data_IF_062829829606
#
_entry.id   IF_062829829606
#
_cell.length_a   1.000
_cell.length_b   1.000
_cell.length_c   1.000
_cell.angle_alpha   90.00
_cell.angle_beta   90.00
_cell.angle_gamma   90.00
#
_symmetry.space_group_name_H-M   'P 1'
#
loop_
_entity.id
_entity.type
_entity.pdbx_description
1 polymer ?
#
# COMPACT_ATOMS: atom_id res chain seq x y z
N UNK A 1 -27.78 4.71 -16.22
CA UNK A 1 -25.85 5.64 -15.84
C UNK A 1 -25.41 5.99 -14.54
N UNK A 2 -26.44 6.08 -13.57
CA UNK A 2 -25.64 6.11 -12.63
C UNK A 2 -25.34 5.08 -11.62
N UNK A 3 -26.03 4.06 -11.55
CA UNK A 3 -25.96 3.07 -11.48
C UNK A 3 -24.75 1.80 -11.91
N UNK A 4 -24.64 2.46 -12.93
CA UNK A 4 -23.74 1.89 -14.25
C UNK A 4 -22.56 2.14 -13.98
N UNK A 5 -22.53 3.22 -13.60
CA UNK A 5 -21.27 4.27 -13.14
C UNK A 5 -20.41 4.14 -11.79
N UNK A 6 -21.80 3.47 -10.68
CA UNK A 6 -21.30 3.44 -9.82
C UNK A 6 -20.98 1.61 -9.38
N UNK A 7 -21.62 0.54 -10.08
CA UNK A 7 -20.63 -0.46 -10.49
C UNK A 7 -19.79 -0.73 -11.05
N UNK A 8 -19.57 0.38 -12.17
CA UNK A 8 -18.23 0.09 -12.44
C UNK A 8 -16.82 0.90 -11.39
N UNK A 9 -17.49 1.52 -10.61
CA UNK A 9 -16.36 1.70 -9.66
C UNK A 9 -15.88 0.65 -8.81
N UNK A 10 -17.22 0.04 -8.66
CA UNK A 10 -17.16 -1.14 -7.28
C UNK A 10 -16.45 -2.37 -7.90
N UNK A 11 -16.21 -2.74 -9.19
CA UNK A 11 -15.86 -3.60 -10.32
C UNK A 11 -14.54 -3.39 -9.82
N UNK A 12 -13.95 -1.74 -10.39
CA UNK A 12 -12.52 -1.07 -10.30
C UNK A 12 -11.57 -1.94 -9.11
N UNK A 13 -12.27 -1.02 -8.38
CA UNK A 13 -12.13 -1.26 -6.56
C UNK A 13 -11.75 -3.02 -6.27
N UNK A 14 -12.71 -3.90 -6.92
CA UNK A 14 -12.50 -5.24 -6.66
C UNK A 14 -10.86 -5.82 -7.75
N UNK A 15 -10.89 -5.53 -9.02
CA UNK A 15 -9.76 -5.22 -9.34
C UNK A 15 -8.48 -5.11 -8.72
N UNK A 16 -8.32 -3.59 -8.36
CA UNK A 16 -7.38 -3.04 -7.75
C UNK A 16 -7.21 -4.03 -6.47
N UNK A 17 -8.01 -4.35 -5.91
CA UNK A 17 -7.44 -5.50 -4.66
C UNK A 17 -7.14 -6.57 -4.80
N UNK A 18 -8.08 -7.08 -5.97
CA UNK A 18 -7.63 -8.66 -6.28
C UNK A 18 -5.87 -8.33 -7.09
N UNK A 19 -5.69 -7.29 -7.83
CA UNK A 19 -4.44 -6.99 -8.53
C UNK A 19 -3.27 -7.10 -7.33
N UNK A 20 -3.47 -6.34 -6.32
CA UNK A 20 -2.25 -5.97 -5.54
C UNK A 20 -2.22 -7.54 -4.26
N UNK A 21 -3.33 -8.57 -4.09
CA UNK A 21 -3.31 -9.64 -3.57
C UNK A 21 -2.15 -10.50 -4.58
N UNK A 22 -2.45 -9.96 -5.96
CA UNK A 22 -1.77 -11.24 -6.94
C UNK A 22 -0.48 -10.54 -6.97
N UNK A 23 0.08 -9.49 -6.86
CA UNK A 23 1.33 -8.52 -6.76
C UNK A 23 2.04 -9.31 -5.33
N UNK A 24 1.70 -9.40 -4.71
CA UNK A 24 1.99 -9.86 -3.17
C UNK A 24 2.39 -11.54 -3.27
N UNK A 25 1.55 -12.18 -4.20
CA UNK A 25 1.92 -13.78 -3.82
C UNK A 25 2.79 -14.24 -4.98
N UNK A 26 3.24 -13.05 -5.90
CA UNK A 26 3.86 -13.42 -7.14
C UNK A 26 5.62 -12.87 -6.60
N UNK A 27 5.31 -11.42 -5.57
CA UNK A 27 6.66 -11.38 -4.92
C UNK A 27 7.03 -12.29 -4.05
N UNK A 28 5.97 -13.08 -3.09
CA UNK A 28 6.14 -14.21 -1.99
C UNK A 28 7.10 -15.38 -2.57
N UNK A 29 6.43 -15.29 -3.79
CA UNK A 29 6.81 -16.74 -4.68
C UNK A 29 8.32 -16.97 -5.32
N UNK A 30 8.58 -15.38 -5.52
CA UNK A 30 10.33 -15.45 -5.82
C UNK A 30 11.01 -15.96 -4.96
N UNK A 31 10.45 -14.27 -3.77
CA UNK A 31 11.49 -14.93 -2.44
C UNK A 31 11.29 -16.05 -1.87
N UNK A 32 10.72 -16.92 -1.50
CA UNK A 32 10.61 -18.44 -1.34
C UNK A 32 11.10 -19.38 -1.89
N UNK A 33 10.89 -19.15 -3.12
CA UNK A 33 10.77 -20.53 -4.78
C UNK A 33 12.23 -19.91 -4.88
N UNK A 34 12.05 -18.96 -5.87
CA UNK A 34 13.05 -18.66 -6.75
C UNK A 34 14.70 -17.56 -6.56
N UNK A 35 14.16 -16.89 -5.83
CA UNK A 35 15.71 -16.21 -5.19
C UNK A 35 16.68 -17.26 -4.07
N UNK A 36 16.27 -17.56 -3.44
CA UNK A 36 17.10 -18.99 -2.66
C UNK A 36 18.17 -19.64 -3.64
N UNK A 37 17.48 -19.82 -4.75
CA UNK A 37 18.25 -20.58 -6.20
C UNK A 37 19.56 -20.10 -6.72
N UNK A 38 19.57 -18.46 -6.49
CA UNK A 38 20.34 -18.06 -6.94
C UNK A 38 22.01 -18.37 -6.80
N UNK A 39 22.69 -18.42 -7.33
CA UNK A 39 24.35 -19.01 -7.49
C UNK A 39 24.89 -17.65 -6.92
N UNK A 40 24.60 -16.22 -7.30
CA UNK A 40 25.02 -15.33 -7.39
C UNK A 40 24.06 -14.23 -6.59
N UNK A 41 24.01 -14.12 -5.47
CA UNK A 41 22.67 -13.38 -4.59
C UNK A 41 22.91 -11.69 -5.30
N UNK A 42 21.92 -11.35 -5.15
CA UNK A 42 22.03 -9.70 -5.70
C UNK A 42 22.49 -9.12 -4.42
N UNK A 43 23.19 -7.82 -5.47
CA UNK A 43 23.80 -6.87 -4.45
C UNK A 43 22.46 -5.65 -3.44
N UNK A 44 23.11 -5.18 -2.30
CA UNK A 44 22.33 -4.62 -1.58
C UNK A 44 21.68 -3.32 -2.53
N UNK A 45 20.44 -3.05 -2.05
CA UNK A 45 19.75 -2.04 -2.82
C UNK A 45 18.70 -2.55 -3.75
N UNK A 46 19.15 -3.93 -4.65
CA UNK A 46 18.32 -4.60 -5.65
C UNK A 46 17.36 -4.80 -5.10
N UNK A 47 16.38 -4.78 -6.13
CA UNK A 47 15.27 -5.54 -6.20
C UNK A 47 14.96 -7.14 -5.85
N UNK A 48 15.85 -8.21 -5.90
CA UNK A 48 15.80 -9.92 -5.77
C UNK A 48 16.86 -9.08 -4.12
N UNK A 49 16.68 -8.52 -3.64
CA UNK A 49 17.46 -8.88 -2.18
C UNK A 49 16.37 -8.68 -1.29
N UNK A 50 16.52 -9.60 -0.13
CA UNK A 50 15.24 -9.67 0.44
C UNK A 50 14.46 -8.83 1.33
N UNK A 51 15.26 -7.95 1.61
CA UNK A 51 14.71 -6.82 2.46
C UNK A 51 13.70 -5.68 1.44
N UNK A 52 13.90 -5.62 -0.14
CA UNK A 52 13.07 -4.88 -0.89
C UNK A 52 11.85 -5.85 -1.46
N UNK A 53 12.74 -7.07 -1.64
CA UNK A 53 10.76 -8.04 -1.88
C UNK A 53 10.18 -8.68 -0.94
N UNK A 54 10.90 -8.67 0.50
CA UNK A 54 9.83 -8.54 1.78
C UNK A 54 8.61 -7.10 1.61
N UNK A 55 9.46 -5.88 2.17
CA UNK A 55 8.52 -5.03 2.10
C UNK A 55 7.44 -4.31 0.73
N UNK A 56 7.82 -5.58 -0.52
CA UNK A 56 6.85 -5.24 -1.64
C UNK A 56 6.02 -5.68 -0.93
N UNK A 57 5.94 -7.38 -0.60
CA UNK A 57 4.78 -8.58 -0.24
C UNK A 57 4.13 -7.41 0.98
N UNK A 58 4.47 -7.15 2.04
CA UNK A 58 3.79 -6.26 3.27
C UNK A 58 3.27 -4.75 2.44
N UNK A 59 3.97 -4.00 1.65
CA UNK A 59 3.09 -3.29 0.85
C UNK A 59 2.09 -3.47 0.42
N UNK A 60 2.40 -4.64 -0.55
CA UNK A 60 0.26 -5.06 -1.24
C UNK A 60 -0.29 -5.36 -0.76
N UNK A 61 -0.05 -6.32 0.45
CA UNK A 61 -1.36 -6.38 1.42
C UNK A 61 -1.70 -5.38 2.20
N UNK A 62 -0.76 -4.29 2.86
CA UNK A 62 -1.70 -3.15 3.25
C UNK A 62 -2.21 -2.28 2.28
N UNK A 63 -1.99 -2.01 1.34
CA UNK A 63 -2.59 -1.12 0.08
C UNK A 63 -3.93 -2.07 -0.06
N UNK A 64 -4.08 -3.57 0.01
CA UNK A 64 -5.06 -4.01 -0.75
C UNK A 64 -6.23 -3.80 0.47
N UNK A 65 -5.57 -4.20 1.69
CA UNK A 65 -6.02 -4.11 3.25
C UNK A 65 -7.24 -2.40 3.14
N UNK A 66 -6.15 -1.26 3.14
CA UNK A 66 -7.16 -0.28 2.49
C UNK A 66 -8.24 -0.23 1.99
N UNK A 67 -8.15 -1.10 0.70
CA UNK A 67 -9.78 -1.17 -0.40
C UNK A 67 -10.31 -1.92 0.45
N UNK A 68 -10.08 -2.98 1.65
CA UNK A 68 -11.26 -3.61 2.36
C UNK A 68 -11.67 -2.74 3.40
N UNK A 69 -10.86 -1.78 3.79
CA UNK A 69 -11.19 -0.97 5.12
C UNK A 69 -12.29 0.20 4.29
N UNK A 70 -11.99 0.41 2.85
CA UNK A 70 -12.92 1.53 2.56
C UNK A 70 -14.38 0.50 2.24
N UNK A 71 -14.34 -0.54 2.21
CA UNK A 71 -15.35 -1.53 1.73
C UNK A 71 -16.57 -1.94 2.94
N UNK A 72 -15.99 -2.12 3.85
CA UNK A 72 -16.19 -1.95 5.25
C UNK A 72 -17.07 -0.85 5.68
N UNK A 73 -16.07 -0.24 5.55
CA UNK A 73 -17.10 1.13 5.70
C UNK A 73 -18.49 1.41 5.12
N UNK A 74 -18.02 1.25 3.71
CA UNK A 74 -19.87 1.29 2.50
C UNK A 74 -20.19 0.36 2.91
N UNK A 75 -20.00 -1.15 3.64
CA UNK A 75 -21.01 -2.00 4.04
C UNK A 75 -21.21 -1.73 4.98
N UNK A 76 -21.04 -0.78 6.35
CA UNK A 76 -21.66 -0.19 7.15
C UNK A 76 -21.24 -1.27 8.50
N UNK A 77 -19.87 -1.82 8.28
CA UNK A 77 -19.73 -2.68 9.71
C UNK A 77 -19.60 -2.04 11.17
N UNK A 78 -19.64 -3.16 11.81
CA UNK A 78 -19.10 -2.45 12.92
C UNK A 78 -18.25 -1.96 13.49
N UNK A 79 -17.79 -0.72 13.89
CA UNK A 79 -16.64 0.50 14.33
C UNK A 79 -15.61 -0.38 14.96
N UNK A 80 -15.85 -1.40 15.33
CA UNK A 80 -14.25 -2.20 15.89
C UNK A 80 -13.85 -3.18 15.39
N UNK A 81 -14.79 -3.95 14.44
CA UNK A 81 -14.02 -4.11 13.08
C UNK A 81 -13.48 -3.28 11.92
N UNK A 82 -13.96 -2.28 11.60
CA UNK A 82 -12.85 -0.94 10.87
C UNK A 82 -11.75 -0.63 11.54
N UNK A 83 -11.73 -0.61 13.00
CA UNK A 83 -11.07 -0.36 13.82
C UNK A 83 -9.50 -1.03 13.87
N UNK A 84 -10.19 -2.06 14.31
CA UNK A 84 -8.86 -3.59 14.13
C UNK A 84 -8.20 -3.45 12.49
N UNK A 85 -9.17 -3.59 11.63
CA UNK A 85 -8.43 -3.21 9.99
C UNK A 85 -7.66 -2.33 10.23
N UNK A 86 -7.96 -1.18 10.15
CA UNK A 86 -6.93 0.03 10.61
C UNK A 86 -5.62 -0.43 11.00
N UNK A 87 -6.07 -0.63 12.46
CA UNK A 87 -4.81 -0.84 13.26
C UNK A 87 -3.71 -1.96 12.69
N UNK A 88 -4.33 -3.12 12.00
CA UNK A 88 -3.22 -4.30 11.39
C UNK A 88 -3.08 -3.47 10.14
N UNK A 89 -3.80 -2.62 9.15
CA UNK A 89 -2.76 -1.61 8.06
C UNK A 89 -1.58 -1.08 8.64
N UNK A 90 -2.13 -0.40 9.78
CA UNK A 90 -0.85 0.02 10.20
C UNK A 90 0.25 -0.24 10.37
N UNK A 91 0.26 -1.79 10.86
CA UNK A 91 1.01 -2.55 11.95
C UNK A 91 1.41 -2.70 10.18
N UNK A 92 1.13 -3.44 9.55
CA UNK A 92 1.75 -3.98 7.79
C UNK A 92 2.37 -2.52 7.59
N UNK A 93 2.07 -1.56 7.52
CA UNK A 93 2.88 -0.53 6.79
C UNK A 93 4.06 0.06 8.00
N UNK A 94 4.06 -0.30 9.12
CA UNK A 94 4.89 -0.34 10.01
C UNK A 94 6.46 -1.34 9.98
N UNK A 95 6.13 -2.34 9.69
CA UNK A 95 6.33 -3.62 9.50
C UNK A 95 7.49 -3.43 8.23
N UNK A 96 6.51 -2.68 7.22
CA UNK A 96 7.49 -2.78 5.80
C UNK A 96 8.48 -1.65 5.94
N UNK A 97 8.26 -0.28 6.89
CA UNK A 97 9.08 0.89 7.12
C UNK A 97 10.02 -0.37 7.38
N UNK A 98 10.30 -0.98 8.71
CA UNK A 98 11.44 -1.22 9.35
C UNK A 98 12.13 -2.07 8.32
N UNK A 99 11.19 -2.68 7.53
CA UNK A 99 12.06 -3.99 6.64
C UNK A 99 13.41 -3.01 5.70
N UNK A 100 12.83 -1.84 5.97
CA UNK A 100 13.64 -0.76 4.87
C UNK A 100 14.36 -0.16 6.07
N UNK A 101 14.25 -0.28 7.36
CA UNK A 101 15.25 0.71 7.80
C UNK A 101 16.68 0.47 7.85
N UNK A 102 17.49 -0.86 7.36
CA UNK A 102 18.54 -0.56 7.07
C UNK A 102 19.42 -0.40 5.98
N UNK A 103 18.32 0.08 4.95
CA UNK A 103 19.12 -0.19 3.56
C UNK A 103 19.71 1.39 3.58
N UNK A 104 20.43 1.67 2.26
CA UNK A 104 20.75 3.41 2.90
C UNK A 104 19.84 4.60 2.25
N UNK A 105 19.92 5.32 2.92
CA UNK A 105 18.99 6.40 2.76
C UNK A 105 18.49 6.90 1.39
N UNK A 106 19.66 7.42 0.40
CA UNK A 106 19.62 7.41 -0.95
C UNK A 106 18.25 7.26 -1.80
N UNK A 107 18.01 6.00 -1.66
CA UNK A 107 17.47 4.92 -2.66
C UNK A 107 15.98 5.15 -1.60
N UNK A 108 15.73 4.85 -0.15
CA UNK A 108 15.04 4.01 1.07
C UNK A 108 14.20 5.37 0.87
N UNK A 109 14.38 6.32 1.58
CA UNK A 109 13.77 7.58 2.57
C UNK A 109 12.85 7.91 2.00
N UNK A 110 12.26 8.12 0.37
CA UNK A 110 11.16 8.42 -0.07
C UNK A 110 9.92 7.30 0.29
N UNK A 111 10.70 6.25 -0.27
CA UNK A 111 9.54 5.27 0.29
C UNK A 111 9.28 4.63 1.29
N UNK A 112 10.33 5.11 2.58
CA UNK A 112 10.13 4.87 4.22
C UNK A 112 9.09 6.18 4.61
N UNK A 113 9.50 7.64 4.23
CA UNK A 113 8.32 8.52 4.57
C UNK A 113 6.84 7.86 3.82
N UNK A 114 6.81 7.89 2.52
CA UNK A 114 5.67 6.95 2.42
C UNK A 114 4.73 5.63 3.97
N UNK A 115 5.81 5.23 3.72
CA UNK A 115 5.11 4.27 4.80
C UNK A 115 5.06 4.49 6.06
N UNK A 116 5.98 5.02 6.86
CA UNK A 116 5.42 6.06 7.92
C UNK A 116 4.24 6.85 8.08
N UNK A 117 4.08 7.73 6.76
CA UNK A 117 2.70 8.55 6.64
C UNK A 117 1.72 8.03 6.79
N UNK A 118 1.36 6.18 5.80
CA UNK A 118 0.63 5.43 6.11
C UNK A 118 0.28 4.76 7.43
N UNK A 119 1.49 4.52 7.99
CA UNK A 119 1.28 3.98 9.32
C UNK A 119 0.48 4.84 9.96
N UNK A 120 1.15 6.37 10.41
CA UNK A 120 0.38 7.07 11.24
C UNK A 120 -0.87 7.55 10.53
N UNK A 121 -1.39 7.57 9.49
CA UNK A 121 -2.89 7.78 9.09
C UNK A 121 -3.72 6.27 8.93
N UNK A 122 -3.27 5.01 8.87
CA UNK A 122 -4.09 4.26 9.44
C UNK A 122 -4.50 3.87 10.68
N UNK A 123 -3.43 4.68 11.72
CA UNK A 123 -3.25 4.68 13.14
C UNK A 123 -4.35 5.62 13.85
N UNK A 124 -4.65 6.76 12.90
CA UNK A 124 -5.56 7.50 13.37
C UNK A 124 -6.89 7.30 13.15
N UNK A 125 -6.88 6.68 11.85
CA UNK A 125 -8.47 5.94 11.26
C UNK A 125 -8.67 4.71 12.58
N UNK A 126 -7.46 4.05 13.20
CA UNK A 126 -8.00 3.01 14.20
C UNK A 126 -8.42 3.90 15.56
N UNK A 127 -7.68 4.55 15.99
CA UNK A 127 -8.21 5.43 17.10
C UNK A 127 -9.67 6.05 16.91
N UNK A 128 -9.99 6.44 15.55
CA UNK A 128 -10.84 7.47 15.46
C UNK A 128 -12.25 6.45 15.87
N UNK A 129 -12.13 5.23 15.04
CA UNK A 129 -13.36 4.14 15.02
C UNK A 129 -13.83 3.12 16.38
N UNK A 130 -11.97 2.93 16.50
CA UNK A 130 -12.00 2.39 18.08
C UNK A 130 -13.09 4.03 19.78
N UNK A 131 -12.64 5.11 19.06
CA UNK A 131 -13.77 6.09 19.45
C UNK A 131 -14.98 5.98 19.43
N UNK A 132 -15.31 5.15 18.10
CA UNK A 132 -16.79 5.25 18.04
C UNK A 132 -17.57 4.18 18.97
N UNK A 133 -16.17 2.99 18.63
CA UNK A 133 -16.81 1.47 19.53
C UNK A 133 -16.38 1.58 20.94
N UNK A 134 -16.09 2.55 21.58
CA UNK A 134 -15.94 3.39 23.42
C UNK A 134 -16.92 4.35 23.76
N UNK A 135 -17.44 4.59 22.66
CA UNK A 135 -18.94 6.27 22.66
C UNK A 135 -20.13 5.30 22.85
N UNK A 136 -20.00 3.70 21.74
CA UNK A 136 -20.95 2.87 21.67
C UNK A 136 -21.45 2.02 22.83
N UNK A 137 -20.55 1.68 24.14
CA UNK A 137 -20.19 1.48 24.90
C UNK A 137 -20.10 2.01 26.64
N UNK A 138 -20.99 3.20 26.12
CA UNK A 138 -21.29 4.29 27.46
C UNK A 138 -20.20 4.99 27.88
N UNK A 139 -18.35 4.80 27.28
CA UNK A 139 -17.18 4.84 27.65
C UNK A 139 -17.07 6.50 26.60
N UNK A 140 -17.49 7.35 27.15
CA UNK A 140 -17.53 8.46 26.17
C UNK A 140 -16.22 9.13 26.58
N UNK A 141 -15.69 9.43 27.83
CA UNK A 141 -14.27 9.29 28.67
C UNK A 141 -13.17 9.42 27.73
N UNK A 142 -13.01 7.77 27.64
CA UNK A 142 -12.31 7.16 26.76
C UNK A 142 -12.47 7.27 25.24
N UNK A 143 -13.47 7.72 24.83
CA UNK A 143 -13.94 7.92 23.77
C UNK A 143 -13.55 9.47 23.08
N UNK A 144 -13.31 10.14 23.61
CA UNK A 144 -12.77 11.54 23.59
C UNK A 144 -11.38 11.32 23.54
N UNK A 145 -10.32 10.78 24.74
CA UNK A 145 -9.23 10.66 25.02
C UNK A 145 -8.35 9.99 23.49
N UNK A 146 -9.36 8.94 23.11
CA UNK A 146 -8.86 8.18 22.19
C UNK A 146 -8.99 8.72 20.49
N UNK A 147 -9.92 10.16 20.54
CA UNK A 147 -10.10 10.75 19.16
C UNK A 147 -8.99 12.01 18.91
N UNK A 148 -9.12 12.17 20.63
CA UNK A 148 -7.68 13.17 20.65
C UNK A 148 -6.13 12.49 20.31
N UNK A 149 -5.93 11.36 20.66
CA UNK A 149 -4.86 10.76 20.03
C UNK A 149 -4.67 10.44 18.32
N UNK A 150 -6.01 10.23 17.45
CA UNK A 150 -6.48 10.01 16.29
C UNK A 150 -6.13 11.80 15.85
N UNK A 151 -6.51 12.65 16.08
CA UNK A 151 -6.21 14.30 16.10
C UNK A 151 -4.70 14.25 16.08
N UNK A 152 -3.64 14.29 16.86
CA UNK A 152 -2.70 14.09 17.00
C UNK A 152 -1.66 13.44 15.97
N UNK A 153 -2.23 12.24 15.81
CA UNK A 153 -1.65 11.54 14.44
C UNK A 153 -1.41 11.48 13.40
N UNK A 154 -3.06 12.27 13.03
CA UNK A 154 -3.80 12.57 11.81
C UNK A 154 -2.64 14.04 11.31
N UNK A 155 -2.37 15.14 12.16
CA UNK A 155 -1.29 15.81 12.50
C UNK A 155 -0.05 15.26 11.83
N UNK A 156 0.15 14.42 12.71
CA UNK A 156 1.53 14.19 12.37
C UNK A 156 1.78 13.59 10.88
N UNK A 157 0.77 12.31 10.15
CA UNK A 157 0.68 12.06 9.03
C UNK A 157 0.43 13.53 7.78
N UNK A 158 -0.15 14.90 8.52
CA UNK A 158 0.05 15.59 7.75
C UNK A 158 1.10 16.74 7.15
N UNK A 159 2.06 16.46 8.53
CA UNK A 159 3.91 16.95 8.58
C UNK A 159 4.69 15.54 7.67
N UNK A 160 4.26 14.48 7.77
CA UNK A 160 4.54 13.86 7.05
C UNK A 160 4.28 14.02 5.15
N UNK A 161 3.19 14.25 4.93
CA UNK A 161 2.63 13.91 3.64
C UNK A 161 3.57 15.38 2.88
N UNK A 162 4.33 16.68 3.81
CA UNK A 162 4.82 17.98 3.22
C UNK A 162 6.44 17.43 3.40
N UNK A 163 6.83 16.71 4.07
CA UNK A 163 7.93 16.14 3.94
C UNK A 163 8.56 15.22 2.68
N UNK A 164 7.66 14.15 2.60
CA UNK A 164 7.06 13.05 1.84
C UNK A 164 7.37 13.83 0.53
N UNK A 165 6.59 15.11 0.04
CA UNK A 165 6.38 15.62 -1.27
C UNK A 165 8.07 16.66 -1.57
N UNK A 166 8.83 16.95 -0.50
CA UNK A 166 9.79 17.60 -0.82
C UNK A 166 11.28 16.72 -0.64
N UNK A 167 11.14 15.39 -0.05
CA UNK A 167 11.62 14.21 -0.45
C UNK A 167 12.40 13.74 -1.70
N UNK A 168 13.52 13.73 -2.21
CA UNK A 168 14.06 13.35 -3.49
C UNK A 168 14.31 12.05 -3.14
N UNK A 169 13.52 11.14 -4.54
CA UNK A 169 13.70 9.48 -4.40
C UNK A 169 12.89 9.03 -5.79
N UNK A 170 13.21 7.80 -5.82
CA UNK A 170 12.17 7.31 -6.58
C UNK A 170 10.59 7.62 -6.96
N UNK A 171 10.29 7.52 -8.27
CA UNK A 171 9.01 7.91 -8.67
C UNK A 171 8.92 9.47 -8.43
N UNK A 172 7.37 9.51 -9.11
CA UNK A 172 6.94 11.32 -9.01
C UNK A 172 6.78 11.92 -7.89
N UNK A 173 6.88 13.20 -8.07
CA UNK A 173 6.55 14.05 -6.70
C UNK A 173 5.27 14.21 -6.57
N UNK A 174 4.27 13.71 -5.51
CA UNK A 174 3.04 13.28 -5.09
C UNK A 174 2.74 14.50 -3.75
N UNK A 175 1.55 15.40 -3.87
CA UNK A 175 1.24 15.99 -1.97
C UNK A 175 -0.12 15.58 -2.01
N UNK A 176 0.24 14.37 -0.90
CA UNK A 176 -0.76 13.52 -0.85
C UNK A 176 -1.74 14.07 0.69
N UNK A 177 -1.55 14.71 0.89
CA UNK A 177 -2.28 15.95 1.72
C UNK A 177 -3.77 16.68 0.97
N UNK A 178 -3.28 16.39 -0.22
CA UNK A 178 -4.73 17.41 -0.94
C UNK A 178 -5.50 16.59 -1.51
N UNK A 179 -5.57 14.98 -1.22
CA UNK A 179 -6.48 14.00 -2.02
C UNK A 179 -7.55 13.85 -0.80
N UNK A 180 -8.28 13.25 -1.20
CA UNK A 180 -10.08 13.23 -1.17
C UNK A 180 -10.42 12.35 -0.07
N UNK A 181 -8.94 11.30 0.04
CA UNK A 181 -8.98 10.34 0.93
C UNK A 181 -8.37 11.18 2.64
N UNK A 182 -7.71 11.75 2.24
CA UNK A 182 -6.79 12.35 3.33
C UNK A 182 -7.71 13.36 4.11
N UNK A 183 -8.57 14.01 3.42
CA UNK A 183 -9.07 15.36 4.04
C UNK A 183 -10.90 14.41 4.72
N UNK A 184 -10.95 13.65 3.96
CA UNK A 184 -11.92 12.80 4.47
C UNK A 184 -11.59 11.94 6.06
N UNK A 185 -10.59 11.82 6.28
CA UNK A 185 -10.35 10.93 7.68
C UNK A 185 -10.34 12.30 8.68
N UNK A 186 -9.89 13.78 8.07
CA UNK A 186 -9.64 14.61 8.87
C UNK A 186 -11.25 15.46 9.56
N UNK A 187 -12.07 15.45 8.25
CA UNK A 187 -13.45 15.88 9.20
C UNK A 187 -14.04 14.58 9.84
N UNK A 188 -13.85 13.35 9.34
CA UNK A 188 -14.16 12.57 10.29
C UNK A 188 -13.84 12.58 11.92
N UNK A 189 -12.76 12.41 12.10
CA UNK A 189 -11.79 12.43 13.39
C UNK A 189 -12.34 13.62 14.50
N UNK A 190 -12.60 15.25 13.37
CA UNK A 190 -13.09 16.32 14.20
C UNK A 190 -14.66 16.52 14.41
N UNK A 191 -15.37 15.82 13.41
CA UNK A 191 -16.63 15.59 13.99
C UNK A 191 -17.01 14.72 14.86
N UNK A 192 -16.35 13.33 14.76
CA UNK A 192 -16.47 12.59 16.14
C UNK A 192 -15.95 13.03 17.21
N UNK A 193 -15.15 13.87 17.21
CA UNK A 193 -14.30 14.33 18.44
C UNK A 193 -15.85 15.65 18.80
N UNK A 194 -15.59 15.98 18.33
CA UNK A 194 -17.16 17.59 18.64
C UNK A 194 -18.33 16.61 19.20
N UNK A 195 -18.64 15.60 18.70
CA UNK A 195 -19.84 14.74 18.68
C UNK A 195 -19.45 14.59 20.38
N UNK A 196 -18.34 13.61 20.86
CA UNK A 196 -18.23 13.28 21.82
C UNK A 196 -17.99 13.58 22.96
N UNK A 197 -17.09 15.15 22.56
CA UNK A 197 -17.33 16.27 23.71
C UNK A 197 -19.28 16.63 24.17
N UNK A 198 -19.43 17.25 23.18
CA UNK A 198 -21.12 17.52 23.20
C UNK A 198 -21.32 16.38 24.34
N UNK A 199 -22.03 15.16 23.54
CA UNK A 199 -22.34 13.90 24.92
C UNK A 199 -21.50 13.46 26.10
N UNK A 200 -20.54 14.15 26.26
CA UNK A 200 -19.90 14.12 27.46
C UNK A 200 -20.69 15.44 28.29
N UNK A 201 -20.42 16.28 27.78
CA UNK A 201 -20.41 17.61 28.29
C UNK A 201 -22.61 17.59 28.37
N UNK A 202 -22.93 16.82 28.16
CA UNK A 202 -24.68 16.74 28.40
C UNK A 202 -24.92 15.32 29.25
N UNK A 203 -24.79 14.26 28.99
CA UNK A 203 -24.94 12.87 29.24
C UNK A 203 -24.17 12.03 30.39
N UNK A 204 -23.23 12.27 29.60
CA UNK A 204 -21.97 11.14 30.37
C UNK A 204 -21.17 12.10 31.18
N UNK A 205 -21.09 13.23 31.55
CA UNK A 205 -20.07 13.78 32.86
C UNK A 205 -18.54 12.93 33.05
N UNK A 206 -18.27 11.84 31.99
CA UNK A 206 -17.23 11.33 32.45
C UNK A 206 -15.96 12.28 32.72
N UNK A 207 -15.05 11.46 33.43
CA UNK A 207 -13.90 12.17 33.23
C UNK A 207 -12.85 11.53 31.88
N UNK A 208 -12.04 12.55 31.59
CA UNK A 208 -11.33 12.02 30.10
C UNK A 208 -10.18 11.69 30.86
N UNK A 209 -9.46 10.34 30.21
CA UNK A 209 -8.38 9.61 31.20
C UNK A 209 -6.94 10.41 30.04
N UNK A 210 -5.81 10.11 30.95
CA UNK A 210 -4.72 11.17 30.87
C UNK A 210 -4.26 10.51 29.54
N UNK A 211 -4.04 9.24 29.50
CA UNK A 211 -3.33 8.19 28.70
C UNK A 211 -4.15 7.60 27.56
N UNK A 212 -3.64 7.48 26.59
CA UNK A 212 -4.58 7.36 25.59
C UNK A 212 -4.90 5.72 25.56
N UNK A 213 -6.25 5.27 25.31
CA UNK A 213 -6.03 3.56 24.99
C UNK A 213 -4.92 2.99 24.06
N UNK A 214 -4.43 2.11 25.17
CA UNK A 214 -3.69 1.15 24.17
C UNK A 214 -4.19 0.04 23.12
N UNK A 215 -4.20 0.40 21.92
CA UNK A 215 -4.95 -0.58 20.86
C UNK A 215 -4.31 -1.76 20.63
N UNK A 216 -5.42 -2.97 21.26
CA UNK A 216 -4.93 -4.25 21.04
C UNK A 216 -5.82 -4.75 20.40
N UNK A 217 -5.84 -3.94 19.41
CA UNK A 217 -7.11 -5.02 18.03
C UNK A 217 -6.89 -6.00 17.06
N UNK A 218 -7.11 -6.43 16.84
CA UNK A 218 -7.16 -7.74 16.44
C UNK A 218 -8.36 -7.71 14.84
N UNK A 219 -8.07 -7.90 13.71
CA UNK A 219 -9.08 -8.08 12.92
C UNK A 219 -9.19 -9.70 12.51
N UNK A 220 -10.95 -9.77 13.13
CA UNK A 220 -11.32 -11.64 13.22
C UNK A 220 -11.39 -11.73 11.37
N UNK A 221 -11.63 -11.00 10.55
CA UNK A 221 -12.25 -10.93 9.56
C UNK A 221 -11.19 -10.34 8.26
N UNK A 222 -11.25 -10.31 7.37
CA UNK A 222 -11.07 -9.68 6.27
C UNK A 222 -9.26 -8.73 6.33
N UNK A 223 -8.62 -9.61 6.53
CA UNK A 223 -7.32 -9.94 6.80
C UNK A 223 -6.88 -10.07 5.13
N UNK A 224 -6.02 -9.28 4.80
CA UNK A 224 -5.27 -9.75 3.17
C UNK A 224 -4.39 -10.88 3.58
N UNK A 225 -4.83 -11.82 2.87
CA UNK A 225 -3.38 -12.85 2.24
C UNK A 225 -3.23 -12.64 0.75
N UNK A 226 -2.00 -12.78 0.53
CA UNK A 226 -1.22 -12.70 -0.80
C UNK A 226 -1.78 -14.18 -1.39
N UNK A 227 -2.23 -13.80 -2.64
CA UNK A 227 -2.77 -15.34 -3.29
C UNK A 227 -1.75 -15.92 -3.85
N UNK A 228 -1.48 -17.86 -3.96
CA UNK A 228 -0.47 -17.86 -4.20
C UNK A 228 -0.35 -18.36 -5.44
N UNK A 229 1.00 -18.08 -5.90
CA UNK A 229 1.40 -18.18 -7.47
C UNK A 229 2.00 -18.87 -7.80
N UNK A 230 2.25 -19.39 -9.19
CA UNK A 230 2.84 -20.30 -9.50
C UNK A 230 3.05 -20.19 -10.76
N UNK A 231 4.80 -20.27 -11.62
CA UNK A 231 4.87 -20.45 -12.55
C UNK A 231 4.03 -21.24 -13.84
N UNK A 232 3.73 -21.63 -15.37
CA UNK A 232 3.31 -22.32 -15.85
C UNK A 232 3.88 -22.95 -16.35
N UNK A 233 3.69 -24.79 -16.16
CA UNK A 233 4.73 -25.47 -16.74
C UNK A 233 5.33 -24.82 -17.96
N UNK A 234 6.84 -25.77 -18.12
CA UNK A 234 7.38 -25.44 -19.01
C UNK A 234 6.80 -25.46 -20.61
N UNK A 235 6.92 -24.73 -21.73
CA UNK A 235 6.05 -24.92 -22.90
C UNK A 235 6.25 -26.74 -23.52
N UNK A 236 5.33 -27.02 -24.15
CA UNK A 236 5.48 -28.45 -25.08
C UNK A 236 6.01 -28.38 -26.10
N UNK A 237 6.78 -27.12 -26.55
CA UNK A 237 8.13 -26.91 -27.38
C UNK A 237 9.05 -27.18 -26.86
N UNK A 238 9.70 -27.35 -25.59
CA UNK A 238 10.93 -27.74 -24.77
C UNK A 238 10.89 -29.49 -25.24
N UNK A 239 10.95 -29.57 -25.90
CA UNK A 239 11.00 -31.57 -25.98
C UNK A 239 12.91 -31.75 -26.19
N UNK A 240 13.27 -33.32 -25.67
CA UNK A 240 14.88 -33.27 -25.93
C UNK A 240 15.55 -32.74 -27.01
N UNK A 241 14.74 -32.96 -28.05
CA UNK A 241 15.27 -32.79 -29.36
C UNK A 241 15.59 -31.56 -29.57
N UNK A 242 15.12 -30.64 -29.04
CA UNK A 242 15.23 -29.25 -29.37
C UNK A 242 15.85 -28.55 -28.17
N UNK A 243 16.62 -29.46 -27.04
CA UNK A 243 17.41 -29.06 -26.46
C UNK A 243 18.88 -29.15 -26.59
N UNK A 244 18.92 -30.81 -27.43
CA UNK A 244 19.82 -31.25 -27.75
C UNK A 244 20.87 -30.15 -28.94
N UNK A 245 19.69 -29.68 -29.41
CA UNK A 245 20.05 -28.64 -31.15
C UNK A 245 20.92 -27.14 -30.15
N UNK A 246 20.73 -27.25 -29.05
CA UNK A 246 21.49 -26.30 -28.44
C UNK A 246 23.12 -26.67 -28.04
N UNK A 247 23.68 -26.83 -29.03
CA UNK A 247 25.28 -27.23 -29.25
C UNK A 247 25.84 -26.16 -29.22
N UNK A 248 26.75 -26.07 -27.78
CA UNK A 248 27.82 -24.54 -27.21
C UNK A 248 28.72 -25.06 -28.04
N UNK A 249 29.41 -25.97 -28.77
CA UNK A 249 30.35 -26.12 -29.19
C UNK A 249 30.53 -25.50 -31.09
N UNK A 250 28.96 -25.66 -31.30
CA UNK A 250 28.66 -24.68 -32.60
C UNK A 250 28.92 -23.51 -32.07
N UNK A 251 29.60 -22.72 -31.87
CA UNK A 251 28.78 -21.14 -31.93
C UNK A 251 28.55 -20.51 -33.61
N UNK A 252 28.39 -20.13 -33.93
CA UNK A 252 27.90 -19.23 -35.06
C UNK A 252 28.79 -18.68 -35.40
N UNK A 253 29.19 -19.14 -36.35
CA UNK A 253 30.49 -18.80 -37.12
C UNK A 253 30.36 -16.97 -36.89
N UNK A 254 31.33 -16.72 -36.43
CA UNK A 254 31.48 -14.80 -36.16
C UNK A 254 31.05 -14.77 -37.59
N UNK A 255 29.82 -14.00 -38.08
CA UNK A 255 29.42 -13.19 -39.17
C UNK A 255 30.64 -11.96 -38.84
N UNK A 256 31.90 -12.12 -39.70
CA UNK A 256 32.96 -10.81 -40.08
C UNK A 256 32.47 -9.95 -40.72
N UNK A 257 31.28 -9.66 -40.96
CA UNK A 257 30.90 -8.92 -41.68
C UNK A 257 31.18 -7.19 -40.08
N UNK A 258 32.16 -6.69 -41.12
CA UNK A 258 32.31 -5.45 -40.45
C UNK A 258 30.60 -4.77 -39.75
N UNK A 259 30.40 -4.32 -38.32
CA UNK A 259 29.27 -3.82 -38.12
C UNK A 259 28.66 -2.42 -39.41
N UNK A 260 27.24 -2.92 -40.15
CA UNK A 260 27.15 -1.69 -40.78
C UNK A 260 26.55 -0.55 -40.04
N UNK A 261 27.80 0.70 -40.24
CA UNK A 261 27.42 1.41 -39.26
C UNK A 261 25.94 1.41 -38.92
N UNK A 262 25.41 1.67 -37.71
CA UNK A 262 24.33 1.81 -36.90
C UNK A 262 23.66 3.41 -38.02
N UNK A 263 22.39 2.60 -38.49
CA UNK A 263 21.84 3.72 -39.17
C UNK A 263 21.06 4.15 -38.38
N UNK A 264 21.38 5.54 -37.56
CA UNK A 264 20.53 6.37 -36.93
C UNK A 264 19.21 5.57 -36.52
N UNK A 265 18.56 5.28 -35.85
CA UNK A 265 17.26 5.14 -35.55
C UNK A 265 17.02 6.17 -35.39
N UNK A 266 16.47 7.15 -35.93
CA UNK A 266 15.55 8.36 -35.21
C UNK A 266 14.42 8.22 -34.37
N UNK A 267 14.59 8.28 -33.28
CA UNK A 267 13.15 8.27 -32.17
C UNK A 267 12.43 8.17 -33.08
N UNK A 268 11.33 6.95 -32.81
CA UNK A 268 10.20 7.57 -33.07
C UNK A 268 9.59 8.53 -32.75
N UNK A 269 9.09 9.59 -32.84
CA UNK A 269 8.11 10.33 -31.99
C UNK A 269 6.83 10.07 -32.11
N UNK A 270 6.81 9.59 -30.83
CA UNK A 270 5.30 9.06 -30.54
C UNK A 270 4.41 10.41 -30.39
N UNK A 271 3.57 10.33 -30.59
CA UNK A 271 2.71 11.47 -30.97
C UNK A 271 2.00 11.85 -29.45
N UNK A 272 2.46 13.42 -29.36
CA UNK A 272 2.18 14.09 -28.45
C UNK A 272 0.43 13.70 -27.89
N UNK A 273 -0.23 12.87 -26.99
CA UNK A 273 -1.07 12.74 -27.23
C UNK A 273 -1.70 13.54 -25.81
N UNK A 274 -1.89 14.52 -26.14
CA UNK A 274 -2.39 16.19 -25.29
C UNK A 274 -3.95 14.99 -24.23
N UNK A 275 -3.59 15.64 -22.67
CA UNK A 275 -4.41 14.95 -21.64
C UNK A 275 -5.63 15.24 -22.24
N UNK A 276 -6.60 14.92 -22.81
CA UNK A 276 -8.46 14.99 -22.85
C UNK A 276 -8.57 15.44 -21.35
N UNK A 277 -9.28 16.44 -21.02
CA UNK A 277 -9.71 16.52 -19.42
C UNK A 277 -10.68 15.31 -18.78
N UNK A 278 -10.94 14.43 -19.43
CA UNK A 278 -12.08 13.31 -19.20
C UNK A 278 -11.63 11.85 -19.16
N UNK A 279 -10.45 11.45 -19.33
CA UNK A 279 -9.83 9.83 -18.92
C UNK A 279 -8.98 10.29 -17.63
N UNK A 280 -10.02 10.19 -16.18
CA UNK A 280 -9.35 10.10 -15.31
C UNK A 280 -8.41 8.70 -15.34
N UNK A 281 -7.26 7.89 -15.45
CA UNK A 281 -6.15 7.26 -14.99
C UNK A 281 -4.76 7.95 -14.66
N UNK A 282 -4.56 8.18 -13.94
CA UNK A 282 -3.03 8.41 -13.72
C UNK A 282 -2.56 7.01 -13.13
N UNK A 283 -1.67 6.16 -14.32
CA UNK A 283 -1.47 4.78 -13.75
C UNK A 283 0.17 5.38 -13.00
N UNK A 284 0.16 5.25 -11.52
CA UNK A 284 1.66 5.18 -10.76
C UNK A 284 3.28 4.93 -11.78
#
# INVERSE_FOLDING_TARGET
MLQDWLEKKKDEAKEVHRSLKIAAGIFKHLKESHIPKLITPAEKGRDLESRLIEAYVIQCQAEAQEVTIARAIELKHAPGLIAALAYETANFYQKADHTLSSLEPAYSTKWRKYLHLKMCFYTAYAYCYHGETLLASDKCGEAIRSLQEAEKLYAKAEALCKEYGETKGPGPTVKPSGHLFFRKLGNLVKNTLEKCQRENGFIYFQKIPTEAPQLELKANYGLVEPIPFEFPPTSVQWTPETLAAFDLTKRPKDDSTKPKPEEEVKPVKEPDIKPQKDTGCYIS
#
